data_IF_766584112767
#
_entry.id   IF_766584112767
#
_cell.length_a   1.000
_cell.length_b   1.000
_cell.length_c   1.000
_cell.angle_alpha   90.00
_cell.angle_beta   90.00
_cell.angle_gamma   90.00
#
_symmetry.space_group_name_H-M   'P 1'
#
loop_
_entity.id
_entity.type
_entity.pdbx_description
1 polymer ?
#
# COMPACT_ATOMS: atom_id res chain seq x y z
N UNK A 1 2.28 61.17 11.13
CA UNK A 1 2.71 61.79 12.03
C UNK A 1 2.66 60.83 13.29
N UNK A 2 4.19 60.38 13.50
CA UNK A 2 4.72 60.30 14.99
C UNK A 2 4.75 59.23 15.60
N UNK A 3 5.08 58.74 16.18
CA UNK A 3 6.86 58.18 15.97
C UNK A 3 7.18 56.74 16.72
N UNK A 4 8.15 56.00 16.18
CA UNK A 4 8.84 55.11 17.23
C UNK A 4 9.76 55.39 17.77
N UNK A 5 10.11 54.45 18.74
CA UNK A 5 11.59 54.29 18.90
C UNK A 5 11.86 52.97 19.35
N UNK A 6 13.15 52.52 18.76
CA UNK A 6 14.64 51.38 18.95
C UNK A 6 14.87 51.22 19.90
N UNK A 7 15.40 50.31 20.24
CA UNK A 7 16.69 50.09 21.16
C UNK A 7 17.32 48.78 20.98
N UNK A 8 18.02 47.88 20.06
CA UNK A 8 19.29 47.70 20.28
C UNK A 8 20.09 47.70 21.55
N UNK A 9 20.38 46.12 21.92
CA UNK A 9 21.16 46.34 23.18
C UNK A 9 21.59 44.39 22.68
N UNK A 10 23.00 44.56 22.08
CA UNK A 10 24.04 43.41 22.03
C UNK A 10 24.68 42.81 23.50
N UNK A 11 24.49 41.55 23.42
CA UNK A 11 25.42 41.39 24.88
C UNK A 11 26.24 40.20 23.85
N UNK A 12 27.34 40.29 24.25
CA UNK A 12 28.90 39.50 23.84
C UNK A 12 29.76 39.16 25.13
N UNK A 13 29.68 37.68 25.07
CA UNK A 13 30.83 37.23 25.99
C UNK A 13 30.60 36.01 27.32
N UNK A 14 30.95 35.46 27.49
CA UNK A 14 32.29 34.31 27.29
C UNK A 14 32.33 33.06 27.69
N UNK A 15 32.84 31.86 26.74
CA UNK A 15 33.49 30.73 27.02
C UNK A 15 33.71 30.38 28.40
N UNK A 16 33.35 29.69 29.48
CA UNK A 16 35.04 29.60 30.57
C UNK A 16 35.56 28.11 30.17
N UNK A 17 37.15 28.23 30.04
CA UNK A 17 38.02 27.03 29.80
C UNK A 17 38.08 26.95 31.42
N UNK A 18 38.27 25.84 31.64
CA UNK A 18 38.47 25.09 33.05
C UNK A 18 38.88 23.59 33.10
N UNK A 19 39.90 23.29 32.72
CA UNK A 19 40.52 22.30 32.89
C UNK A 19 41.35 21.95 34.81
N UNK A 20 40.84 20.51 35.16
CA UNK A 20 41.16 20.13 36.32
C UNK A 20 41.49 18.83 36.42
N UNK A 21 42.66 18.50 36.48
CA UNK A 21 43.34 17.32 36.65
C UNK A 21 43.13 16.62 38.35
N UNK A 22 42.41 16.13 38.56
CA UNK A 22 42.99 14.86 39.74
C UNK A 22 42.89 13.37 39.79
N UNK A 23 44.10 12.76 39.72
CA UNK A 23 44.47 11.26 40.06
C UNK A 23 44.26 10.37 41.37
N UNK A 24 44.06 9.31 41.06
CA UNK A 24 44.31 8.27 42.23
C UNK A 24 42.75 7.65 42.34
N UNK A 25 42.82 6.19 42.22
CA UNK A 25 43.64 4.80 42.57
C UNK A 25 42.85 3.62 41.74
N UNK A 26 43.96 3.00 41.44
CA UNK A 26 42.90 1.55 40.90
C UNK A 26 43.17 0.56 41.58
N UNK A 27 41.83 -0.29 41.92
CA UNK A 27 41.89 -1.88 42.27
C UNK A 27 42.00 -2.41 40.96
N UNK A 28 42.76 -3.54 41.05
CA UNK A 28 42.67 -4.60 39.95
C UNK A 28 41.71 -5.64 39.56
N UNK A 29 41.43 -5.73 38.70
CA UNK A 29 41.45 -7.11 37.44
C UNK A 29 41.49 -9.08 38.34
N UNK A 30 41.09 -9.64 37.49
CA UNK A 30 41.25 -10.14 36.26
C UNK A 30 39.70 -10.57 35.72
N UNK A 31 39.87 -10.59 34.09
CA UNK A 31 40.63 -11.02 33.08
C UNK A 31 40.09 -12.08 31.92
N UNK A 32 40.36 -11.66 30.75
CA UNK A 32 40.07 -12.08 29.62
C UNK A 32 40.13 -11.84 28.40
N UNK A 33 41.65 -11.55 27.35
CA UNK A 33 41.33 -11.32 26.32
C UNK A 33 40.95 -12.03 25.29
N UNK A 34 40.83 -11.65 23.53
CA UNK A 34 40.10 -12.50 22.72
C UNK A 34 41.61 -12.96 21.49
N UNK A 35 41.23 -14.21 21.66
CA UNK A 35 41.84 -14.89 20.38
C UNK A 35 41.26 -14.57 18.90
N UNK A 36 42.01 -14.24 17.94
CA UNK A 36 41.23 -14.01 16.72
C UNK A 36 42.02 -15.75 16.05
N UNK A 37 41.59 -16.10 14.66
CA UNK A 37 41.59 -17.30 14.27
C UNK A 37 41.16 -17.54 13.30
N UNK A 38 41.63 -17.22 12.14
CA UNK A 38 41.34 -17.37 10.48
C UNK A 38 41.83 -18.71 10.10
N UNK A 39 40.97 -19.83 9.19
CA UNK A 39 41.86 -20.80 8.75
C UNK A 39 40.38 -21.87 8.12
N UNK A 40 39.87 -21.57 6.53
CA UNK A 40 40.01 -23.36 5.85
C UNK A 40 39.31 -23.74 5.88
N UNK A 41 38.33 -24.23 4.64
CA UNK A 41 37.64 -25.42 4.83
C UNK A 41 37.93 -26.63 4.51
N UNK A 42 37.21 -27.54 4.32
CA UNK A 42 36.59 -28.52 4.63
C UNK A 42 36.48 -30.18 4.49
N UNK A 43 35.39 -30.66 5.01
CA UNK A 43 34.68 -32.56 4.54
C UNK A 43 33.50 -32.63 5.35
N UNK A 44 32.80 -33.29 4.64
CA UNK A 44 32.34 -34.19 3.84
C UNK A 44 31.66 -35.06 4.58
N UNK A 45 30.01 -35.46 4.68
CA UNK A 45 29.46 -37.03 4.46
C UNK A 45 29.33 -37.75 5.61
N UNK A 46 28.35 -37.95 6.37
CA UNK A 46 27.45 -39.46 6.78
C UNK A 46 26.12 -39.12 6.76
N UNK A 47 25.15 -40.12 6.46
CA UNK A 47 24.05 -39.91 6.97
C UNK A 47 24.23 -41.77 8.25
N UNK A 48 23.19 -41.61 8.74
CA UNK A 48 22.55 -42.97 9.75
C UNK A 48 21.19 -42.90 10.01
N UNK A 49 19.92 -42.71 10.28
CA UNK A 49 19.09 -43.98 10.30
C UNK A 49 18.51 -43.72 11.27
N UNK A 50 17.43 -43.82 11.39
CA UNK A 50 16.08 -44.14 12.22
C UNK A 50 16.09 -45.13 13.22
N UNK A 51 15.26 -44.90 14.23
CA UNK A 51 14.54 -45.96 15.55
C UNK A 51 13.63 -45.20 16.23
N UNK A 52 12.26 -45.71 16.44
CA UNK A 52 11.32 -45.39 17.22
C UNK A 52 11.73 -46.50 18.46
N UNK A 53 11.21 -45.84 19.37
CA UNK A 53 9.60 -46.17 20.16
C UNK A 53 8.81 -45.55 21.25
N UNK A 54 7.99 -45.86 21.57
CA UNK A 54 6.60 -45.26 22.35
C UNK A 54 7.07 -45.44 23.82
N UNK A 55 6.54 -44.96 25.09
CA UNK A 55 4.88 -44.72 25.46
C UNK A 55 4.63 -44.23 26.74
N UNK A 56 3.70 -43.41 27.00
CA UNK A 56 2.61 -43.41 28.20
C UNK A 56 3.56 -42.66 29.44
N UNK A 57 2.64 -41.62 30.30
CA UNK A 57 1.68 -41.18 30.07
C UNK A 57 1.25 -39.65 30.45
N UNK A 58 -0.28 -39.05 30.59
CA UNK A 58 -1.06 -38.36 30.46
C UNK A 58 -0.86 -37.68 32.41
N UNK A 59 -1.62 -36.11 32.73
CA UNK A 59 -1.84 -36.36 34.18
C UNK A 59 -3.40 -35.79 33.58
N UNK A 60 -4.14 -35.63 34.75
CA UNK A 60 -6.08 -35.23 34.76
C UNK A 60 -6.17 -33.63 34.23
N UNK A 61 -7.67 -33.95 34.31
CA UNK A 61 -8.63 -32.60 33.89
C UNK A 61 -8.97 -31.75 35.56
N UNK A 62 -9.09 -30.63 34.74
CA UNK A 62 -9.52 -29.70 35.67
C UNK A 62 -11.08 -29.17 35.07
N UNK A 63 -12.37 -29.55 35.39
CA UNK A 63 -13.64 -29.17 35.35
C UNK A 63 -14.74 -29.74 36.66
N UNK A 64 -15.38 -28.43 36.35
CA UNK A 64 -15.58 -27.19 36.24
C UNK A 64 -17.28 -26.79 37.28
N UNK A 65 -16.58 -25.43 37.47
CA UNK A 65 -17.97 -24.44 38.33
C UNK A 65 -19.51 -24.88 37.46
N UNK A 66 -20.56 -24.76 38.13
CA UNK A 66 -21.68 -25.00 37.74
C UNK A 66 -22.34 -23.87 38.28
N UNK A 67 -22.85 -23.16 36.92
CA UNK A 67 -23.31 -21.80 37.02
C UNK A 67 -24.82 -21.63 35.81
N UNK A 68 -25.95 -21.35 36.54
CA UNK A 68 -27.41 -20.62 36.14
C UNK A 68 -27.32 -20.48 34.74
N UNK A 69 -29.04 -20.97 34.62
CA UNK A 69 -29.30 -19.76 33.12
C UNK A 69 -30.62 -20.53 32.34
N UNK A 70 -31.80 -20.65 33.25
CA UNK A 70 -32.94 -21.13 32.72
C UNK A 70 -33.29 -19.67 31.88
N UNK A 71 -34.13 -19.51 30.87
CA UNK A 71 -35.13 -18.84 30.48
C UNK A 71 -35.49 -18.69 28.77
N UNK A 72 -36.70 -19.12 28.37
CA UNK A 72 -37.31 -19.24 26.79
C UNK A 72 -38.72 -18.30 27.26
N UNK A 73 -39.06 -17.99 26.66
CA UNK A 73 -41.02 -18.29 26.14
C UNK A 73 -40.93 -17.62 24.31
N UNK A 74 -41.22 -18.79 23.49
CA UNK A 74 -42.18 -18.63 22.77
C UNK A 74 -42.33 -17.56 21.70
N UNK A 75 -42.76 -17.69 20.35
CA UNK A 75 -43.28 -17.05 19.41
C UNK A 75 -44.11 -17.54 19.08
N UNK A 76 -45.06 -16.21 18.43
CA UNK A 76 -46.51 -17.17 17.57
C UNK A 76 -46.02 -16.67 16.16
N UNK A 77 -47.04 -17.47 15.37
CA UNK A 77 -47.10 -17.00 14.10
C UNK A 77 -48.79 -16.97 13.42
N UNK A 78 -48.84 -15.53 12.81
CA UNK A 78 -50.08 -15.29 12.36
C UNK A 78 -49.45 -14.93 10.39
N UNK A 79 -49.47 -15.25 9.30
CA UNK A 79 -50.80 -15.40 8.44
C UNK A 79 -51.12 -14.04 7.80
N UNK A 80 -50.73 -13.24 6.59
CA UNK A 80 -51.20 -12.45 5.79
C UNK A 80 -52.02 -12.94 4.49
N UNK A 81 -53.11 -12.26 4.98
CA UNK A 81 -54.26 -12.83 3.52
C UNK A 81 -53.88 -12.03 2.59
N UNK A 82 -54.41 -12.19 1.16
CA UNK A 82 -54.77 -11.36 -0.02
C UNK A 82 -55.45 -10.85 -0.08
N UNK A 83 -55.82 -9.44 -0.74
CA UNK A 83 -56.67 -8.18 -0.66
C UNK A 83 -56.95 -8.42 -2.34
N UNK A 84 -58.14 -8.29 -2.92
CA UNK A 84 -58.32 -8.41 -4.25
C UNK A 84 -59.76 -7.74 -4.03
N UNK A 85 -59.81 -6.64 -4.90
CA UNK A 85 -61.13 -6.02 -4.88
C UNK A 85 -61.25 -5.04 -5.58
N UNK A 86 -61.88 -4.48 -7.14
CA UNK A 86 -62.83 -3.78 -7.26
C UNK A 86 -62.58 -3.13 -9.15
N UNK A 87 -62.62 -3.60 -9.83
CA UNK A 87 -64.11 -3.54 -10.54
C UNK A 87 -64.89 -2.36 -11.05
N UNK A 88 -64.72 -1.92 -12.21
CA UNK A 88 -65.72 -1.73 -13.15
C UNK A 88 -65.85 -1.83 -14.42
N UNK A 89 -67.38 -2.24 -15.37
CA UNK A 89 -67.63 -2.64 -16.16
C UNK A 89 -68.32 -1.29 -17.35
N UNK A 90 -68.32 -1.36 -18.60
CA UNK A 90 -69.21 -0.92 -19.51
C UNK A 90 -69.01 -0.96 -21.08
N UNK A 91 -69.63 -2.14 -21.46
CA UNK A 91 -70.49 -2.39 -22.64
C UNK A 91 -69.97 -1.53 -23.89
N UNK A 92 -69.48 -2.17 -24.82
CA UNK A 92 -70.31 -2.86 -26.22
C UNK A 92 -71.00 -2.43 -27.08
N UNK A 93 -70.24 -2.66 -28.85
CA UNK A 93 -71.36 -3.40 -29.80
C UNK A 93 -70.65 -2.43 -31.42
N UNK A 94 -69.87 -3.73 -31.69
CA UNK A 94 -70.54 -3.97 -33.41
C UNK A 94 -70.09 -2.55 -34.27
N UNK A 95 -69.54 -3.51 -35.71
CA UNK A 95 -69.73 -5.18 -36.22
C UNK A 95 -68.89 -4.68 -37.38
N UNK A 96 -68.59 -5.99 -37.91
CA UNK A 96 -68.24 -6.42 -39.49
C UNK A 96 -67.58 -5.74 -40.32
N UNK A 97 -66.42 -6.65 -41.20
CA UNK A 97 -66.31 -6.92 -42.11
C UNK A 97 -66.67 -6.20 -43.41
N UNK A 98 -65.66 -5.74 -44.13
CA UNK A 98 -65.26 -6.12 -45.77
C UNK A 98 -64.18 -5.31 -46.69
N UNK A 99 -63.66 -6.32 -47.39
CA UNK A 99 -62.28 -5.60 -48.31
C UNK A 99 -62.68 -4.99 -49.44
N UNK A 100 -61.69 -4.25 -50.44
CA UNK A 100 -61.29 -4.09 -51.24
C UNK A 100 -60.64 -2.48 -51.91
N UNK A 101 -59.59 -2.71 -52.19
CA UNK A 101 -58.65 -2.16 -53.41
C UNK A 101 -59.66 -1.11 -54.15
N UNK A 102 -59.25 0.09 -55.17
CA UNK A 102 -58.09 -0.31 -55.72
C UNK A 102 -58.40 1.51 -56.51
N UNK A 103 -56.86 1.91 -56.70
CA UNK A 103 -56.81 3.47 -57.86
C UNK A 103 -57.58 4.68 -57.52
N UNK A 104 -57.01 5.60 -57.90
CA UNK A 104 -56.08 6.47 -58.60
C UNK A 104 -55.84 7.57 -58.35
N UNK A 105 -54.64 8.28 -58.55
CA UNK A 105 -54.43 10.06 -58.23
C UNK A 105 -52.94 9.96 -57.68
N UNK A 106 -52.01 9.85 -59.07
CA UNK A 106 -51.16 10.85 -59.79
C UNK A 106 -51.11 12.15 -59.33
N UNK A 107 -50.10 12.47 -58.89
CA UNK A 107 -49.13 13.86 -59.20
C UNK A 107 -49.40 15.02 -58.02
N UNK A 108 -47.94 14.97 -57.03
CA UNK A 108 -47.69 15.93 -56.77
C UNK A 108 -47.19 16.02 -55.49
N UNK A 109 -45.55 15.94 -54.95
CA UNK A 109 -45.48 16.59 -54.20
C UNK A 109 -44.25 15.55 -53.66
N UNK A 110 -42.39 16.14 -54.01
CA UNK A 110 -41.18 16.43 -53.31
C UNK A 110 -40.44 14.88 -52.47
N UNK A 111 -39.69 13.86 -53.19
CA UNK A 111 -38.27 13.72 -52.55
C UNK A 111 -38.90 13.03 -51.42
N UNK A 112 -38.27 11.78 -51.12
CA UNK A 112 -37.63 11.21 -50.20
C UNK A 112 -37.91 9.17 -50.19
N UNK A 113 -37.43 8.29 -51.32
CA UNK A 113 -37.37 7.17 -51.06
C UNK A 113 -36.44 6.66 -51.68
N UNK A 114 -35.01 6.68 -51.86
CA UNK A 114 -33.71 6.03 -51.70
C UNK A 114 -33.03 5.97 -50.45
N UNK A 115 -33.50 5.10 -49.57
CA UNK A 115 -31.83 4.49 -48.58
C UNK A 115 -33.66 3.62 -47.26
N UNK A 116 -34.16 2.91 -47.84
CA UNK A 116 -34.51 2.17 -46.79
C UNK A 116 -35.33 0.53 -47.04
N UNK A 117 -33.39 -0.14 -47.22
CA UNK A 117 -33.26 -0.93 -47.86
C UNK A 117 -31.82 -1.16 -47.37
N UNK A 118 -30.98 -2.12 -46.14
CA UNK A 118 -29.82 -1.91 -45.73
C UNK A 118 -29.77 -1.07 -44.64
N UNK A 119 -30.61 -1.13 -43.52
CA UNK A 119 -30.53 -0.57 -42.00
C UNK A 119 -31.36 -1.41 -41.14
N UNK A 120 -31.01 -3.05 -41.20
CA UNK A 120 -31.62 -3.76 -39.96
C UNK A 120 -30.89 -5.17 -39.89
N UNK A 121 -29.40 -5.10 -40.35
CA UNK A 121 -28.49 -6.04 -39.61
C UNK A 121 -26.98 -5.51 -39.48
N UNK A 122 -27.36 -3.93 -38.90
CA UNK A 122 -25.74 -2.95 -39.06
C UNK A 122 -26.13 -2.72 -37.09
N UNK A 123 -27.21 -2.69 -36.77
CA UNK A 123 -27.35 -2.78 -35.12
C UNK A 123 -27.67 -3.76 -34.30
N UNK A 124 -27.75 -5.16 -34.54
CA UNK A 124 -27.11 -6.16 -33.63
C UNK A 124 -25.69 -6.50 -33.30
N UNK A 125 -24.61 -6.09 -34.07
CA UNK A 125 -23.09 -6.37 -33.72
C UNK A 125 -22.89 -4.55 -33.43
N UNK A 126 -23.50 -3.58 -32.65
CA UNK A 126 -23.23 -2.84 -31.61
C UNK A 126 -24.36 -2.74 -30.40
N UNK A 127 -24.24 -3.79 -29.80
CA UNK A 127 -24.28 -4.36 -28.96
C UNK A 127 -23.05 -4.49 -28.24
N UNK A 128 -22.32 -3.08 -27.48
CA UNK A 128 -21.10 -2.67 -26.56
C UNK A 128 -21.04 -3.77 -25.52
N UNK A 129 -20.67 -4.92 -25.77
CA UNK A 129 -20.03 -5.70 -24.04
C UNK A 129 -19.05 -4.45 -23.81
N UNK A 130 -19.84 -3.77 -23.32
CA UNK A 130 -18.94 -3.10 -22.26
C UNK A 130 -18.71 -4.06 -21.46
N UNK A 131 -17.61 -5.05 -21.42
CA UNK A 131 -17.22 -5.96 -20.74
C UNK A 131 -17.14 -5.39 -19.27
N UNK A 132 -17.95 -5.22 -18.01
CA UNK A 132 -18.03 -4.83 -16.73
C UNK A 132 -16.38 -5.84 -16.48
N UNK A 133 -15.05 -5.30 -17.02
CA UNK A 133 -13.72 -5.94 -16.59
C UNK A 133 -13.34 -6.34 -15.41
N UNK A 134 -14.43 -7.13 -14.83
CA UNK A 134 -13.98 -7.93 -13.63
C UNK A 134 -12.50 -7.87 -13.10
N UNK A 135 -12.39 -6.98 -11.75
CA UNK A 135 -11.27 -6.91 -11.00
C UNK A 135 -10.19 -8.43 -11.30
N UNK A 136 -9.36 -8.20 -11.78
CA UNK A 136 -8.25 -9.19 -11.87
C UNK A 136 -7.04 -9.41 -10.70
N UNK A 137 -7.34 -10.33 -9.84
CA UNK A 137 -6.66 -10.35 -9.07
C UNK A 137 -5.17 -11.36 -9.18
N UNK A 138 -3.59 -10.97 -8.63
CA UNK A 138 -2.59 -11.69 -8.65
C UNK A 138 -2.40 -12.16 -7.37
N UNK A 139 -2.26 -12.93 -6.94
CA UNK A 139 -1.48 -13.01 -5.46
C UNK A 139 0.03 -13.73 -5.53
N UNK A 140 0.61 -13.29 -4.17
CA UNK A 140 2.24 -14.23 -3.79
C UNK A 140 1.76 -14.65 -3.43
N UNK A 141 2.67 -15.62 -3.04
CA UNK A 141 3.15 -16.94 -1.59
C UNK A 141 2.73 -16.37 -0.72
N UNK A 142 1.81 -17.30 -0.17
CA UNK A 142 1.19 -17.23 1.40
C UNK A 142 2.30 -17.89 2.70
N UNK A 143 2.30 -17.19 3.47
CA UNK A 143 2.86 -17.46 4.69
C UNK A 143 1.92 -18.00 5.72
N UNK A 144 1.92 -18.94 6.44
CA UNK A 144 1.42 -19.58 7.80
C UNK A 144 1.49 -18.39 8.90
N UNK A 145 0.46 -17.86 9.70
CA UNK A 145 0.26 -17.40 10.68
C UNK A 145 -0.45 -18.29 11.74
N UNK A 146 0.24 -18.48 13.00
CA UNK A 146 -1.04 -19.61 13.79
C UNK A 146 -1.60 -20.22 12.91
N UNK A 147 -2.69 -20.49 13.12
CA UNK A 147 -3.46 -21.68 11.85
C UNK A 147 -4.02 -20.79 10.63
N UNK A 148 -4.00 -19.65 10.78
CA UNK A 148 -4.20 -19.11 9.81
C UNK A 148 -2.89 -18.69 8.32
N UNK A 149 -3.49 -17.45 7.15
CA UNK A 149 -2.62 -17.51 6.43
C UNK A 149 -2.56 -15.84 6.22
N UNK A 150 -1.27 -15.47 5.53
CA UNK A 150 -1.16 -14.14 5.01
C UNK A 150 -0.36 -13.89 3.46
N UNK A 151 -1.03 -13.14 2.42
CA UNK A 151 -0.45 -13.01 1.38
C UNK A 151 -0.53 -11.48 0.88
N UNK A 152 0.47 -11.22 -0.30
CA UNK A 152 0.06 -9.98 -0.83
C UNK A 152 -0.50 -10.13 -2.17
N UNK A 153 -1.24 -9.21 -2.81
CA UNK A 153 -1.62 -8.84 -3.55
C UNK A 153 -1.83 -7.97 -4.91
N UNK A 154 -1.91 -8.19 -5.69
CA UNK A 154 -2.30 -7.07 -6.97
C UNK A 154 -3.46 -6.88 -8.05
N UNK A 155 -4.42 -5.89 -7.58
CA UNK A 155 -5.46 -5.76 -8.16
C UNK A 155 -4.99 -5.25 -9.85
N UNK A 156 -5.77 -5.69 -10.74
CA UNK A 156 -5.57 -4.73 -12.32
C UNK A 156 -7.34 -4.65 -12.33
N UNK A 157 -7.95 -3.37 -12.69
CA UNK A 157 -9.03 -2.96 -13.51
C UNK A 157 -8.40 -2.46 -14.52
N UNK A 158 -9.27 -3.27 -15.98
CA UNK A 158 -9.50 -2.56 -17.28
C UNK A 158 -7.52 -2.82 -18.02
N UNK A 159 -7.01 -3.63 -17.41
CA UNK A 159 -5.52 -3.45 -17.59
C UNK A 159 -4.89 -2.42 -17.14
N UNK A 160 -5.39 -1.78 -16.50
CA UNK A 160 -4.31 -0.88 -14.74
C UNK A 160 -3.95 -1.41 -13.75
N UNK A 161 -2.66 -1.81 -13.33
CA UNK A 161 -2.95 -2.00 -11.62
C UNK A 161 -3.61 -0.76 -10.96
N UNK A 162 -4.28 -0.98 -9.65
CA UNK A 162 -5.28 -0.44 -9.27
C UNK A 162 -5.32 -0.17 -7.72
N UNK A 163 -4.83 -1.55 -7.26
CA UNK A 163 -4.41 -1.62 -5.54
C UNK A 163 -3.48 -3.02 -5.86
N UNK A 164 -2.34 -2.28 -4.28
CA UNK A 164 -1.43 -3.49 -4.26
C UNK A 164 -1.55 -3.87 -2.58
N UNK A 165 -1.55 -4.52 -2.03
CA UNK A 165 -2.17 -5.24 -0.81
C UNK A 165 -2.02 -6.30 -0.09
N UNK A 166 -2.53 -6.69 1.20
CA UNK A 166 -2.07 -7.73 2.12
C UNK A 166 -3.17 -8.22 2.39
N UNK A 167 -3.50 -9.59 2.16
CA UNK A 167 -5.01 -10.08 2.85
C UNK A 167 -4.36 -11.15 3.88
N UNK A 168 -5.02 -11.09 4.93
CA UNK A 168 -4.88 -11.95 5.93
C UNK A 168 -6.08 -13.14 6.60
N UNK A 169 -6.20 -14.12 6.73
CA UNK A 169 -7.78 -14.46 7.28
C UNK A 169 -8.09 -14.21 8.63
N UNK A 170 -9.00 -13.90 8.94
CA UNK A 170 -9.63 -13.88 10.34
C UNK A 170 -8.27 -14.80 11.56
N UNK A 171 -8.25 -15.84 11.35
CA UNK A 171 -7.25 -17.03 12.02
C UNK A 171 -5.88 -16.11 12.35
N UNK A 172 -5.31 -16.09 11.36
CA UNK A 172 -4.05 -15.41 11.25
C UNK A 172 -4.28 -13.96 11.82
N UNK A 173 -4.86 -13.36 11.62
CA UNK A 173 -5.34 -11.57 12.49
C UNK A 173 -5.77 -12.04 13.63
N UNK A 174 -6.56 -13.33 14.40
CA UNK A 174 -6.49 -13.15 15.43
C UNK A 174 -5.12 -13.76 16.06
N UNK A 175 -4.34 -14.54 15.61
CA UNK A 175 -3.09 -15.23 16.41
C UNK A 175 -2.53 -13.57 16.39
N UNK A 176 -2.12 -12.83 15.66
CA UNK A 176 -1.46 -11.79 16.11
C UNK A 176 -1.39 -11.46 17.67
N UNK A 177 -2.40 -11.08 18.42
CA UNK A 177 -3.04 -10.70 19.41
C UNK A 177 -1.89 -11.75 20.38
N UNK A 178 -1.75 -12.91 20.38
CA UNK A 178 -0.78 -13.64 21.29
C UNK A 178 0.47 -14.17 20.63
N UNK A 179 0.90 -13.88 19.67
CA UNK A 179 2.23 -13.57 19.20
C UNK A 179 3.51 -12.56 19.53
N UNK A 180 4.44 -12.91 19.52
CA UNK A 180 5.60 -11.83 19.79
C UNK A 180 5.70 -11.00 18.78
N UNK A 181 6.39 -9.95 18.62
CA UNK A 181 6.82 -9.23 17.57
C UNK A 181 7.64 -9.68 16.72
N UNK A 182 7.25 -9.13 14.94
CA UNK A 182 7.54 -10.45 14.35
C UNK A 182 7.56 -9.07 12.34
N UNK A 183 8.68 -8.96 12.38
CA UNK A 183 8.82 -8.76 10.77
C UNK A 183 8.76 -9.87 9.73
N UNK A 184 7.47 -9.90 8.41
CA UNK A 184 7.65 -10.70 7.93
C UNK A 184 7.55 -10.44 6.98
N UNK A 185 8.52 -10.90 6.03
CA UNK A 185 8.91 -10.47 4.72
C UNK A 185 8.10 -11.41 3.39
N UNK A 186 7.65 -10.98 2.68
CA UNK A 186 6.31 -11.03 1.70
C UNK A 186 6.79 -10.95 -0.24
N UNK A 187 6.97 -11.66 -0.93
CA UNK A 187 7.09 -11.50 -1.88
C UNK A 187 5.42 -10.81 -2.86
N UNK A 188 6.05 -9.89 -3.41
CA UNK A 188 5.18 -9.49 -4.44
C UNK A 188 4.47 -10.83 -5.35
N UNK A 189 3.17 -10.57 -5.86
CA UNK A 189 3.34 -11.33 -7.86
C UNK A 189 3.61 -10.52 -8.79
N UNK A 190 4.54 -11.68 -9.82
CA UNK A 190 4.92 -10.96 -10.72
C UNK A 190 4.50 -10.04 -11.89
N UNK A 191 3.38 -9.30 -11.40
CA UNK A 191 2.47 -8.52 -11.92
C UNK A 191 2.53 -7.07 -11.03
N UNK A 192 3.17 -6.83 -10.20
CA UNK A 192 2.94 -5.58 -9.23
C UNK A 192 4.07 -4.74 -10.34
N UNK A 193 3.49 -3.74 -10.10
CA UNK A 193 3.71 -2.72 -11.06
C UNK A 193 5.44 -1.96 -10.56
N UNK A 194 6.19 -1.51 -11.10
CA UNK A 194 7.31 -0.61 -10.73
C UNK A 194 7.00 0.51 -9.69
N UNK A 195 6.93 1.27 -8.76
CA UNK A 195 8.35 0.72 -8.23
C UNK A 195 8.57 -0.24 -7.23
N UNK A 196 7.29 -0.95 -6.76
CA UNK A 196 7.00 -2.17 -5.58
C UNK A 196 7.97 -3.17 -5.47
N UNK A 197 8.65 -3.51 -5.01
CA UNK A 197 9.83 -4.74 -4.68
C UNK A 197 9.35 -6.02 -4.01
N UNK A 198 8.67 -5.67 -2.78
CA UNK A 198 8.48 -6.41 -1.32
C UNK A 198 7.53 -5.95 -0.99
N UNK A 199 6.45 -6.29 0.17
CA UNK A 199 6.57 -6.17 1.81
C UNK A 199 6.74 -6.60 2.69
N UNK A 200 6.92 -5.75 3.63
CA UNK A 200 7.36 -6.15 4.79
C UNK A 200 6.14 -6.05 5.98
N UNK A 201 5.03 -7.24 6.61
CA UNK A 201 4.36 -6.79 7.62
C UNK A 201 5.72 -7.08 8.98
N UNK A 202 5.40 -5.78 9.83
CA UNK A 202 6.19 -6.02 10.81
C UNK A 202 4.29 -5.24 12.02
N UNK A 203 5.10 -6.36 12.82
CA UNK A 203 3.86 -6.52 14.41
C UNK A 203 4.30 -6.10 15.32
N UNK A 204 3.58 -4.93 15.95
CA UNK A 204 4.69 -4.43 17.38
C UNK A 204 3.24 -4.75 18.43
N UNK A 205 3.38 -5.92 19.34
CA UNK A 205 2.41 -5.92 20.02
C UNK A 205 2.28 -5.02 21.41
N UNK A 206 3.49 -4.57 21.87
CA UNK A 206 3.73 -3.29 22.41
C UNK A 206 3.81 -1.53 22.12
N UNK A 207 3.92 -1.99 20.79
CA UNK A 207 3.96 -0.92 19.78
C UNK A 207 5.26 -0.44 20.27
N UNK A 208 5.87 1.07 19.45
CA UNK A 208 7.65 1.21 19.61
C UNK A 208 7.24 2.88 19.35
N UNK A 209 8.88 3.13 19.70
CA UNK A 209 9.04 4.68 19.98
C UNK A 209 8.26 5.38 18.91
N UNK A 210 7.75 6.76 19.27
CA UNK A 210 7.16 7.80 18.17
C UNK A 210 6.50 8.61 18.67
N UNK A 211 5.70 9.51 17.89
CA UNK A 211 4.59 10.18 18.68
C UNK A 211 3.65 9.22 18.70
N UNK A 212 3.77 8.66 19.90
CA UNK A 212 2.45 8.07 20.04
C UNK A 212 2.21 6.71 19.80
N UNK A 213 3.30 5.95 19.39
CA UNK A 213 3.01 4.42 18.42
C UNK A 213 2.67 3.38 19.51
N UNK A 214 2.22 3.46 20.79
CA UNK A 214 2.59 2.89 21.92
C UNK A 214 1.24 1.91 21.91
N UNK A 215 0.07 2.06 21.24
CA UNK A 215 -0.67 0.91 21.15
C UNK A 215 -0.30 -0.03 20.09
N UNK A 216 -0.68 -1.81 20.20
CA UNK A 216 -0.19 -2.73 19.15
C UNK A 216 -0.85 -2.45 17.97
N UNK A 217 -0.06 -2.64 17.05
CA UNK A 217 0.19 -2.47 15.58
C UNK A 217 0.82 -2.68 14.60
N UNK A 218 0.52 -2.72 13.58
CA UNK A 218 1.20 -3.42 12.03
C UNK A 218 1.65 -2.29 11.40
N UNK A 219 3.21 -2.23 10.54
CA UNK A 219 3.53 -1.34 10.18
C UNK A 219 3.72 -2.07 8.40
N UNK A 220 2.74 -1.78 7.39
CA UNK A 220 3.19 -2.17 6.25
C UNK A 220 3.74 -1.65 4.85
N UNK A 221 5.10 -2.12 5.45
CA UNK A 221 5.82 -1.59 4.58
C UNK A 221 6.10 -1.90 3.09
N UNK A 222 5.58 -1.10 2.44
CA UNK A 222 5.70 -1.53 0.63
C UNK A 222 7.08 -0.75 0.36
N UNK A 223 7.73 -2.01 -0.19
CA UNK A 223 9.36 -1.49 -0.43
C UNK A 223 9.43 -1.25 -2.14
N UNK A 224 10.22 -0.15 -2.21
CA UNK A 224 10.76 0.17 -3.30
C UNK A 224 11.99 -0.81 -3.98
N UNK A 225 13.20 -0.69 -2.88
CA UNK A 225 14.21 -0.91 -3.02
C UNK A 225 14.14 -2.72 -2.45
N UNK A 226 15.46 -3.61 -2.69
CA UNK A 226 15.67 -4.65 -3.05
C UNK A 226 15.58 -5.15 -1.11
N UNK A 227 15.39 -6.36 -1.08
CA UNK A 227 15.71 -6.77 0.32
C UNK A 227 16.93 -6.68 1.17
N UNK A 228 17.99 -7.16 0.33
CA UNK A 228 19.34 -7.15 0.36
C UNK A 228 20.04 -5.30 0.60
N UNK A 229 19.18 -4.59 0.19
CA UNK A 229 19.62 -3.25 0.12
C UNK A 229 18.81 -2.56 1.34
N UNK A 230 17.76 -3.36 1.24
CA UNK A 230 17.01 -2.59 2.86
C UNK A 230 17.54 -3.11 4.48
N UNK A 231 18.24 -4.00 4.56
CA UNK A 231 19.23 -4.70 5.24
C UNK A 231 20.26 -4.10 5.77
N UNK A 232 20.76 -3.31 4.55
CA UNK A 232 21.97 -2.77 4.61
C UNK A 232 21.82 -1.20 5.31
N UNK A 233 20.66 -0.82 5.57
CA UNK A 233 20.68 0.33 5.88
C UNK A 233 20.73 0.48 7.56
N UNK A 234 22.22 1.35 7.70
CA UNK A 234 22.36 0.97 9.28
C UNK A 234 21.40 1.89 9.87
N UNK A 235 21.96 1.92 11.36
CA UNK A 235 21.68 2.87 12.39
C UNK A 235 22.54 4.43 12.46
N UNK A 236 21.79 5.35 11.81
CA UNK A 236 22.19 6.77 11.53
C UNK A 236 21.55 7.40 12.07
N UNK A 237 22.27 9.05 12.70
CA UNK A 237 21.31 10.09 12.74
C UNK A 237 20.47 10.63 11.38
N UNK A 238 19.90 11.34 11.36
CA UNK A 238 18.59 11.42 10.22
C UNK A 238 19.62 12.94 9.36
N UNK A 239 19.85 12.35 8.10
CA UNK A 239 20.55 13.29 7.14
C UNK A 239 20.29 14.75 7.01
N UNK A 240 20.73 15.40 6.16
CA UNK A 240 19.43 16.79 5.51
C UNK A 240 18.34 16.62 5.15
N UNK A 241 17.44 16.97 5.22
CA UNK A 241 16.18 17.19 4.55
C UNK A 241 15.70 16.56 3.41
N UNK A 242 15.21 15.66 2.44
CA UNK A 242 15.16 15.51 1.12
C UNK A 242 14.58 16.94 0.62
N UNK A 243 14.63 16.70 -0.49
CA UNK A 243 14.24 17.92 -1.59
C UNK A 243 13.24 18.12 -1.30
N UNK A 244 12.23 19.19 -0.94
CA UNK A 244 11.12 19.18 -0.62
C UNK A 244 10.28 18.78 -2.24
N UNK A 245 10.54 18.91 -3.25
CA UNK A 245 9.75 18.64 -4.39
C UNK A 245 9.54 17.17 -4.81
N UNK A 246 10.34 16.14 -3.67
CA UNK A 246 10.03 14.50 -3.33
C UNK A 246 9.06 14.32 -1.93
N UNK A 247 8.70 15.57 -1.36
CA UNK A 247 8.00 15.31 -0.01
C UNK A 247 6.68 15.73 0.10
N UNK A 248 5.83 15.06 0.01
CA UNK A 248 4.71 15.46 0.24
C UNK A 248 4.05 16.70 1.65
N UNK A 249 3.11 17.56 0.85
CA UNK A 249 2.94 18.47 1.74
C UNK A 249 2.85 18.08 3.56
N UNK A 250 3.01 18.80 4.32
CA UNK A 250 2.74 18.80 6.14
C UNK A 250 3.58 17.27 6.09
N UNK A 251 4.37 16.75 5.62
CA UNK A 251 5.57 15.59 6.16
C UNK A 251 6.41 16.02 6.68
N UNK A 252 7.02 15.65 8.09
CA UNK A 252 8.39 15.98 8.11
C UNK A 252 9.10 14.81 8.87
N UNK A 253 10.76 15.18 8.85
CA UNK A 253 11.09 13.77 8.87
C UNK A 253 11.36 13.75 10.53
N UNK A 254 11.27 12.45 10.96
CA UNK A 254 11.95 11.73 12.08
C UNK A 254 13.77 12.22 12.38
N UNK A 255 14.14 12.09 13.66
CA UNK A 255 14.88 12.44 13.91
C UNK A 255 16.81 11.46 13.30
N UNK A 256 15.89 10.01 13.05
CA UNK A 256 16.65 9.02 12.99
C UNK A 256 16.56 8.35 11.40
N UNK A 257 17.66 7.47 11.49
CA UNK A 257 17.73 6.29 10.33
C UNK A 257 17.26 4.61 10.75
N UNK A 258 16.09 4.54 10.66
CA UNK A 258 15.64 2.92 11.60
C UNK A 258 16.57 2.37 10.64
N UNK A 259 17.37 1.16 11.55
CA UNK A 259 18.06 0.14 10.53
C UNK A 259 17.17 -0.37 9.71
N UNK A 260 17.77 -1.14 8.69
CA UNK A 260 16.71 -2.02 7.59
C UNK A 260 15.85 -1.75 7.36
N UNK A 261 14.95 -0.12 7.55
CA UNK A 261 14.02 0.86 6.58
C UNK A 261 14.49 2.25 6.37
N UNK A 262 15.18 2.91 7.32
CA UNK A 262 15.51 4.35 6.55
C UNK A 262 14.45 5.54 7.20
N UNK A 263 14.47 6.67 6.96
CA UNK A 263 14.26 8.02 7.56
C UNK A 263 12.62 7.78 7.32
N UNK A 264 12.10 8.12 8.67
CA UNK A 264 10.45 7.92 8.30
C UNK A 264 10.08 9.75 8.14
N UNK A 265 9.15 9.91 7.09
CA UNK A 265 8.54 11.25 7.03
C UNK A 265 7.12 10.84 7.75
N UNK A 266 6.79 11.80 8.37
CA UNK A 266 5.42 11.84 9.50
C UNK A 266 4.44 12.22 8.92
N UNK A 267 3.33 12.01 9.57
CA UNK A 267 2.53 13.00 8.89
C UNK A 267 1.91 13.93 9.96
N UNK A 268 2.16 15.07 9.89
CA UNK A 268 1.68 16.48 11.06
C UNK A 268 0.59 16.78 11.16
N UNK A 269 -0.53 16.46 10.01
CA UNK A 269 -1.62 15.84 10.54
C UNK A 269 -2.35 14.78 11.13
N UNK A 270 -1.69 14.02 11.45
CA UNK A 270 -2.38 12.62 12.08
C UNK A 270 -2.86 13.15 13.48
N UNK A 271 -3.86 12.43 14.24
CA UNK A 271 -4.30 12.42 14.95
C UNK A 271 -3.42 12.87 16.32
N UNK A 272 -2.18 11.80 16.21
CA UNK A 272 -1.46 11.56 16.84
C UNK A 272 -0.47 13.03 17.59
N UNK A 273 -0.48 14.12 16.34
CA UNK A 273 0.61 15.41 16.61
C UNK A 273 -0.56 16.14 17.03
N UNK A 274 -1.89 15.94 16.88
CA UNK A 274 -3.21 16.68 16.91
C UNK A 274 -4.01 16.76 18.12
N UNK A 275 -3.60 15.87 19.05
CA UNK A 275 -4.18 15.74 20.29
C UNK A 275 -5.47 14.75 20.38
N UNK A 276 -5.13 13.92 19.53
CA UNK A 276 -6.02 12.57 19.27
C UNK A 276 -5.21 11.39 19.35
N UNK A 277 -6.08 9.80 19.30
CA UNK A 277 -4.99 8.98 19.91
C UNK A 277 -4.49 8.34 18.58
N UNK A 278 -3.46 7.73 18.21
CA UNK A 278 -2.84 7.03 16.90
C UNK A 278 -3.89 5.96 17.09
N UNK A 279 -4.64 5.55 15.73
CA UNK A 279 -4.98 4.82 15.15
C UNK A 279 -4.80 4.39 13.79
N UNK A 280 -4.09 5.06 13.02
CA UNK A 280 -3.65 4.61 12.00
C UNK A 280 -3.09 6.15 11.32
N UNK A 281 -2.10 6.11 10.44
CA UNK A 281 -1.31 6.91 9.75
C UNK A 281 -0.87 6.60 8.47
N UNK A 282 0.14 7.36 7.41
CA UNK A 282 0.97 7.32 6.76
C UNK A 282 1.89 7.66 6.91
N UNK A 283 3.24 7.02 6.24
CA UNK A 283 4.03 7.52 6.28
C UNK A 283 4.89 7.08 4.95
N UNK A 284 6.41 7.63 4.82
CA UNK A 284 7.21 8.18 3.38
C UNK A 284 8.57 7.55 3.89
N UNK A 285 9.05 6.78 3.57
CA UNK A 285 10.16 6.04 3.77
C UNK A 285 11.61 6.60 2.79
N UNK A 286 12.71 7.16 3.55
CA UNK A 286 14.01 7.50 2.46
C UNK A 286 15.12 7.19 3.53
N UNK A 287 16.07 6.84 2.24
CA UNK A 287 17.00 6.80 2.65
C UNK A 287 18.41 7.79 1.55
N UNK A 288 19.28 7.90 2.23
CA UNK A 288 19.79 8.93 1.56
C UNK A 288 19.79 9.80 0.53
N UNK A 289 18.09 10.36 0.40
CA UNK A 289 17.22 11.15 0.13
C UNK A 289 16.62 10.05 -1.29
N UNK A 290 16.53 9.55 -1.11
CA UNK A 290 15.74 8.50 -2.06
C UNK A 290 14.82 7.53 -1.23
N UNK A 291 13.51 7.83 -2.09
CA UNK A 291 12.19 7.06 -1.47
C UNK A 291 12.36 5.18 -1.39
N UNK A 292 12.19 5.08 -0.16
CA UNK A 292 12.74 3.25 0.15
C UNK A 292 11.18 2.49 0.13
N UNK A 293 10.27 3.41 0.48
CA UNK A 293 9.25 2.38 0.82
C UNK A 293 7.72 3.44 0.79
N UNK A 294 6.99 2.76 1.23
CA UNK A 294 5.53 3.78 1.34
C UNK A 294 4.51 2.63 2.76
N UNK A 295 4.04 2.99 3.92
CA UNK A 295 3.75 2.38 5.28
C UNK A 295 2.36 3.33 5.37
N UNK A 296 1.63 2.28 5.68
CA UNK A 296 0.40 2.48 6.08
C UNK A 296 0.86 1.90 7.61
N UNK A 297 0.65 2.95 8.89
CA UNK A 297 0.62 1.89 9.93
C UNK A 297 -0.69 1.93 10.61
N UNK A 298 -1.56 0.59 10.78
CA UNK A 298 -2.65 0.66 11.64
C UNK A 298 -2.62 -0.41 13.00
N UNK A 299 -3.34 0.27 13.80
CA UNK A 299 -3.60 -0.24 15.07
C UNK A 299 -4.04 -1.31 14.52
N UNK A 300 -4.51 -2.62 15.81
CA UNK A 300 -5.08 -4.08 16.14
C UNK A 300 -5.97 -3.43 15.70
N UNK A 301 -6.39 -2.70 16.89
CA UNK A 301 -7.92 -2.75 17.40
C UNK A 301 -8.88 -1.77 16.55
N UNK A 302 -7.89 -0.85 15.88
CA UNK A 302 -8.64 -0.33 14.50
C UNK A 302 -9.13 -1.45 13.45
N UNK A 303 -8.32 -2.20 12.96
CA UNK A 303 -8.96 -3.64 11.95
C UNK A 303 -10.04 -4.46 12.92
N UNK A 304 -9.85 -4.74 14.00
CA UNK A 304 -10.51 -5.57 14.53
C UNK A 304 -11.98 -4.94 14.66
N UNK A 305 -11.73 -3.35 15.35
CA UNK A 305 -13.46 -2.62 14.98
C UNK A 305 -14.24 -3.76 13.63
N UNK A 306 -13.58 -3.80 12.57
CA UNK A 306 -14.32 -4.26 11.45
C UNK A 306 -14.41 -3.54 10.35
N UNK A 307 -15.18 -3.57 9.17
CA UNK A 307 -15.64 -2.25 8.36
C UNK A 307 -14.76 -2.31 7.21
N UNK A 308 -14.97 -0.97 6.48
CA UNK A 308 -14.20 -1.00 5.34
C UNK A 308 -13.87 0.82 5.98
N UNK A 309 -12.89 1.51 5.49
CA UNK A 309 -12.13 2.45 5.83
C UNK A 309 -11.03 3.05 4.74
N UNK A 310 -11.21 4.03 4.32
CA UNK A 310 -9.92 4.44 3.04
C UNK A 310 -9.33 6.03 3.48
N UNK A 311 -7.82 6.49 3.64
CA UNK A 311 -7.66 8.09 3.38
C UNK A 311 -7.10 7.96 2.18
N UNK A 312 -6.87 8.99 1.73
CA UNK A 312 -6.18 9.98 0.69
C UNK A 312 -4.86 10.19 1.23
N UNK A 313 -4.11 9.55 -0.18
CA UNK A 313 -2.12 10.20 0.81
C UNK A 313 -2.30 11.45 -0.11
N UNK A 314 -1.50 12.53 0.40
CA UNK A 314 -1.19 13.98 -0.11
C UNK A 314 -0.02 13.45 -0.93
N UNK A 315 0.34 13.90 -1.88
CA UNK A 315 1.08 13.18 -2.67
C UNK A 315 2.64 14.14 -2.90
N UNK A 316 3.70 13.89 -3.13
CA UNK A 316 5.02 14.90 -3.23
C UNK A 316 4.46 15.53 -4.64
N UNK A 317 4.97 16.87 -5.31
CA UNK A 317 4.81 17.78 -6.48
C UNK A 317 5.55 16.25 -7.73
N UNK A 318 6.42 15.53 -7.33
CA UNK A 318 6.83 14.84 -8.23
C UNK A 318 7.26 13.58 -7.74
N UNK A 319 7.53 12.22 -8.35
CA UNK A 319 8.56 11.16 -8.17
C UNK A 319 9.35 10.86 -8.45
N UNK A 320 10.21 10.43 -7.81
CA UNK A 320 12.12 10.14 -8.23
C UNK A 320 12.52 9.06 -9.55
N UNK A 321 11.41 7.88 -9.10
CA UNK A 321 11.11 7.07 -10.04
C UNK A 321 9.89 7.04 -11.23
N UNK A 322 9.50 6.78 -12.30
CA UNK A 322 8.79 6.18 -13.23
C UNK A 322 8.17 5.06 -12.81
N UNK A 323 6.92 5.28 -12.34
CA UNK A 323 6.03 3.87 -11.92
C UNK A 323 4.55 3.89 -11.36
N UNK A 324 3.65 3.49 -10.69
CA UNK A 324 2.19 3.14 -10.15
C UNK A 324 2.65 4.07 -9.16
N UNK A 325 1.70 5.19 -8.23
CA UNK A 325 1.63 5.13 -7.04
C UNK A 325 0.26 5.56 -6.76
N UNK A 326 0.31 5.44 -5.49
CA UNK A 326 -1.28 5.25 -4.81
C UNK A 326 -1.45 6.43 -4.45
N UNK A 327 -2.61 6.75 -4.22
CA UNK A 327 -3.83 7.89 -4.29
C UNK A 327 -4.24 8.16 -2.68
N UNK A 328 -4.69 6.47 -2.81
CA UNK A 328 -5.23 6.00 -1.17
C UNK A 328 -4.94 5.28 -0.22
N UNK A 329 -5.21 4.80 0.54
CA UNK A 329 -4.98 3.65 1.42
C UNK A 329 -5.54 3.47 2.27
N UNK A 330 -6.26 1.70 3.03
CA UNK A 330 -6.99 1.69 3.57
C UNK A 330 -7.06 0.28 3.71
N UNK A 331 -8.44 -0.06 4.23
CA UNK A 331 -8.43 -1.57 4.96
C UNK A 331 -9.89 -1.89 4.92
N UNK A 332 -10.40 -2.91 4.87
CA UNK A 332 -11.45 -3.88 4.65
C UNK A 332 -11.80 -5.39 5.83
N UNK A 333 -12.75 -5.27 6.12
CA UNK A 333 -12.80 -7.07 6.73
C UNK A 333 -14.17 -7.72 5.97
N UNK A 334 -14.30 -8.50 5.51
CA UNK A 334 -15.08 -9.49 4.98
C UNK A 334 -14.86 -10.44 4.41
N UNK A 335 -15.77 -11.88 4.75
CA UNK A 335 -15.59 -12.73 4.35
C UNK A 335 -14.67 -13.59 4.85
N UNK A 336 -14.42 -13.30 6.54
CA UNK A 336 -13.39 -13.61 7.38
C UNK A 336 -11.87 -13.41 6.97
N UNK A 337 -11.80 -12.00 5.84
CA UNK A 337 -10.23 -12.09 5.57
C UNK A 337 -10.48 -10.31 5.84
N UNK A 338 -9.04 -10.06 6.32
CA UNK A 338 -8.38 -8.36 6.59
C UNK A 338 -7.96 -8.09 5.14
N UNK A 339 -8.07 -6.97 4.85
CA UNK A 339 -7.38 -6.63 3.60
C UNK A 339 -6.83 -5.30 4.09
N UNK A 340 -5.35 -5.31 3.31
CA UNK A 340 -4.46 -4.02 3.97
C UNK A 340 -4.55 -3.50 2.42
N UNK A 341 -4.57 -2.26 1.97
CA UNK A 341 -3.98 -1.91 0.65
C UNK A 341 -4.03 -0.63 0.30
N UNK A 342 -3.16 -0.31 -1.12
CA UNK A 342 -2.50 1.01 -1.16
C UNK A 342 -3.36 0.95 -2.31
N UNK A 343 -4.53 1.96 -3.06
CA UNK A 343 -5.53 2.33 -3.79
C UNK A 343 -4.71 3.26 -4.94
N UNK A 344 -6.08 3.42 -5.42
CA UNK A 344 -5.68 4.67 -6.83
C UNK A 344 -4.18 4.70 -7.23
N UNK A 345 -4.19 3.94 -7.82
CA UNK A 345 -2.27 3.50 -8.28
C UNK A 345 -2.38 4.10 -9.59
N UNK A 346 -1.75 5.48 -9.53
CA UNK A 346 -1.57 5.98 -11.07
C UNK A 346 -0.08 6.39 -11.18
N UNK A 347 -0.16 6.09 -12.90
CA UNK A 347 1.22 6.21 -13.51
C UNK A 347 1.96 7.45 -13.06
N UNK A 348 2.82 7.59 -12.63
CA UNK A 348 3.43 8.92 -12.74
C UNK A 348 4.86 8.86 -13.58
N UNK A 349 5.56 9.65 -14.44
CA UNK A 349 6.83 9.94 -15.05
C UNK A 349 7.75 10.60 -13.93
N UNK A 350 8.93 10.00 -13.80
CA UNK A 350 10.01 10.95 -12.91
C UNK A 350 10.59 11.81 -14.13
N UNK A 351 10.38 12.96 -13.68
CA UNK A 351 10.88 14.68 -14.36
C UNK A 351 12.72 14.25 -14.45
N UNK A 352 13.52 13.38 -13.61
CA UNK A 352 14.51 12.39 -13.36
C UNK A 352 14.88 11.94 -14.70
N UNK A 353 16.10 12.74 -15.73
CA UNK A 353 16.14 11.72 -16.84
C UNK A 353 16.54 10.41 -16.87
N UNK A 354 16.04 9.81 -17.02
CA UNK A 354 17.16 8.11 -16.94
C UNK A 354 18.54 7.97 -17.13
N UNK A 355 19.24 7.40 -17.09
CA UNK A 355 20.74 7.41 -17.38
C UNK A 355 21.47 7.13 -18.75
N UNK A 356 19.99 6.76 -19.34
CA UNK A 356 20.63 6.22 -20.70
C UNK A 356 20.27 7.27 -21.97
N UNK A 357 19.61 8.36 -21.09
CA UNK A 357 19.21 9.80 -21.70
C UNK A 357 20.13 10.56 -22.11
N UNK A 358 21.56 10.60 -21.21
CA UNK A 358 22.61 11.50 -21.18
C UNK A 358 23.58 10.64 -22.26
N UNK A 359 23.36 8.99 -22.49
CA UNK A 359 24.25 8.23 -23.50
C UNK A 359 23.95 9.05 -25.00
N UNK A 360 22.23 9.12 -24.86
CA UNK A 360 21.54 9.97 -26.32
C UNK A 360 22.27 11.18 -26.82
N UNK A 361 22.42 11.86 -26.01
CA UNK A 361 22.66 13.40 -25.69
C UNK A 361 24.12 13.39 -26.37
N UNK A 362 24.52 12.95 -25.34
CA UNK A 362 26.26 12.71 -25.52
C UNK A 362 26.73 12.01 -27.04
N UNK A 363 26.19 11.13 -27.66
CA UNK A 363 26.23 10.55 -28.96
C UNK A 363 25.55 11.71 -29.44
N UNK A 364 24.91 12.13 -30.00
CA UNK A 364 24.27 13.23 -30.80
C UNK A 364 25.00 14.47 -30.50
N UNK A 365 25.62 15.01 -29.73
CA UNK A 365 26.40 16.94 -29.40
C UNK A 365 28.12 15.87 -30.42
N UNK A 366 28.65 14.60 -30.67
CA UNK A 366 29.93 14.17 -30.46
C UNK A 366 29.77 13.54 -32.32
N UNK A 367 28.45 13.53 -32.81
CA UNK A 367 27.43 13.40 -34.10
C UNK A 367 27.72 14.39 -34.80
N UNK A 368 27.47 15.87 -34.04
CA UNK A 368 27.43 17.18 -34.48
C UNK A 368 28.58 17.63 -34.10
N UNK A 369 29.82 17.56 -34.03
CA UNK A 369 31.23 17.90 -33.64
C UNK A 369 31.60 17.20 -34.68
N UNK A 370 31.84 16.28 -34.96
CA UNK A 370 32.49 15.15 -35.97
C UNK A 370 31.93 16.01 -37.20
N UNK A 371 30.55 16.33 -37.61
CA UNK A 371 30.07 16.78 -38.63
C UNK A 371 30.57 18.17 -38.98
N UNK A 372 30.85 19.28 -37.68
CA UNK A 372 30.78 20.64 -37.69
C UNK A 372 32.59 20.45 -38.25
N UNK A 373 33.26 19.56 -37.56
CA UNK A 373 35.19 19.68 -37.90
C UNK A 373 35.08 18.94 -39.59
N UNK A 374 34.51 17.93 -40.19
CA UNK A 374 34.09 17.64 -41.54
C UNK A 374 34.17 18.78 -42.52
N UNK A 375 33.03 19.44 -42.26
CA UNK A 375 32.79 21.07 -42.95
C UNK A 375 33.99 21.79 -42.60
N UNK A 376 34.31 22.16 -41.92
CA UNK A 376 35.51 22.79 -41.56
C UNK A 376 36.68 22.74 -42.09
N UNK A 377 37.05 21.28 -42.42
CA UNK A 377 38.46 20.91 -43.34
C UNK A 377 37.41 20.84 -44.60
N UNK A 378 36.76 20.87 -44.88
CA UNK A 378 36.03 21.41 -46.63
C UNK A 378 36.11 22.16 -47.00
N UNK A 379 36.21 23.28 -46.11
CA UNK A 379 36.36 24.72 -46.30
C UNK A 379 37.78 24.98 -46.60
N UNK A 380 38.71 24.25 -46.35
CA UNK A 380 40.06 24.42 -46.13
C UNK A 380 41.01 24.13 -47.17
N UNK A 381 40.68 23.02 -48.24
CA UNK A 381 40.51 22.60 -48.90
C UNK A 381 40.01 23.17 -50.46
#
# INVERSE_FOLDING_TARGET
MLSVPSAVGRARATAPTGCATRSFRRLRQPGSEPCAGICSRPSSVSRCFSGNDRHKDPPPDAGGCSGSGGSSPATPRTSRKANTGSAHNGYSTASRFSARKHHSGRDAFVRTMKKTTILSFATALCGLLASVASAQFYYGDSVTVGSGWMRTYVQYNSGAPSRIGIQMSEDAFNAFSSLPGSANMLSLPTQAPAPFNHVMVDWNPEGHPGPGYNAPHFDFHFYFSSPEEVAAIPFDPAPAPVDPMWVASDYAPDAVVVPAMGQHYLDLLSPEFNGGPFTKTFIYGYYQGQMTFLEPMITYATLQSGGSESAAIRQPSAFQASGYYPTEYGFSHGDRVYDVYLGGLNFAASPVPEPSTYGLLGAAALGALVLIRRRARAIKA
#
